data_IF_115587857027
#
_entry.id   IF_115587857027
#
_cell.length_a   1.000
_cell.length_b   1.000
_cell.length_c   1.000
_cell.angle_alpha   90.00
_cell.angle_beta   90.00
_cell.angle_gamma   90.00
#
_symmetry.space_group_name_H-M   'P 1'
#
loop_
_entity.id
_entity.type
_entity.pdbx_description
1 polymer ?
2 non-polymer ?
3 water ?
#
# COMPACT_ATOMS: atom_id res chain seq x y z
N UNK A 10 -20.95 -12.08 2.64
CA UNK A 10 -19.71 -11.65 1.97
C UNK A 10 -18.48 -12.29 2.59
N UNK A 11 -17.87 -13.23 1.86
CA UNK A 11 -16.75 -14.01 2.39
C UNK A 11 -15.48 -13.87 1.54
N UNK A 12 -15.41 -12.89 0.68
CA UNK A 12 -14.21 -12.67 -0.12
C UNK A 12 -13.11 -12.03 0.75
N UNK A 13 -11.87 -12.52 0.67
CA UNK A 13 -10.75 -11.80 1.30
C UNK A 13 -10.66 -10.37 0.77
N UNK A 14 -10.50 -9.42 1.69
CA UNK A 14 -10.48 -8.00 1.34
C UNK A 14 -9.68 -7.24 2.40
N UNK A 15 -8.98 -6.22 1.94
CA UNK A 15 -8.32 -5.27 2.81
C UNK A 15 -8.31 -3.92 2.12
N UNK A 16 -8.53 -2.87 2.89
CA UNK A 16 -8.31 -1.49 2.44
C UNK A 16 -7.76 -0.78 3.67
N UNK A 17 -6.44 -0.61 3.70
CA UNK A 17 -5.74 -0.01 4.83
C UNK A 17 -5.23 1.38 4.45
N UNK A 18 -5.02 2.20 5.46
CA UNK A 18 -4.76 3.62 5.27
C UNK A 18 -3.56 4.03 6.13
N UNK A 19 -2.87 5.09 5.70
CA UNK A 19 -1.68 5.52 6.42
C UNK A 19 -2.06 6.05 7.80
N UNK A 20 -1.24 5.71 8.80
CA UNK A 20 -1.39 6.25 10.14
C UNK A 20 -1.03 7.74 10.12
N UNK A 21 -1.97 8.66 10.37
CA UNK A 21 -1.68 10.10 10.24
C UNK A 21 -0.75 10.64 11.32
N UNK A 22 -0.53 9.88 12.40
CA UNK A 22 0.33 10.33 13.47
C UNK A 22 1.72 9.74 13.42
N UNK A 23 1.99 8.77 12.54
CA UNK A 23 3.35 8.32 12.33
C UNK A 23 4.14 9.48 11.74
N UNK A 24 5.38 9.63 12.18
CA UNK A 24 6.26 10.67 11.67
C UNK A 24 7.32 10.00 10.83
N UNK A 25 7.40 10.37 9.55
CA UNK A 25 8.44 9.86 8.68
C UNK A 25 8.33 8.38 8.42
N UNK A 26 7.11 7.86 8.40
CA UNK A 26 6.94 6.44 8.17
C UNK A 26 5.55 6.18 7.62
N UNK A 27 5.46 5.19 6.75
CA UNK A 27 4.20 4.79 6.13
C UNK A 27 3.77 3.52 6.85
N UNK A 28 2.94 3.69 7.86
CA UNK A 28 2.44 2.61 8.69
C UNK A 28 0.97 2.42 8.37
N UNK A 29 0.62 1.22 7.86
CA UNK A 29 -0.75 0.92 7.46
C UNK A 29 -1.60 0.52 8.66
N UNK A 30 -2.85 1.02 8.68
CA UNK A 30 -3.82 0.75 9.74
C UNK A 30 -5.12 0.27 9.11
N UNK A 31 -5.79 -0.67 9.78
CA UNK A 31 -7.13 -1.09 9.41
C UNK A 31 -8.20 -0.59 10.36
N UNK A 32 -7.85 -0.37 11.63
CA UNK A 32 -8.84 0.07 12.60
C UNK A 32 -9.03 1.57 12.47
N UNK A 33 -9.58 1.95 11.32
CA UNK A 33 -10.16 3.25 11.07
C UNK A 33 -11.52 3.03 10.39
N UNK A 34 -12.39 4.03 10.49
CA UNK A 34 -13.64 3.95 9.76
C UNK A 34 -13.32 3.97 8.27
N UNK A 35 -14.13 3.27 7.48
CA UNK A 35 -13.95 3.22 6.04
C UNK A 35 -12.63 2.57 5.64
N UNK A 36 -12.16 1.67 6.49
CA UNK A 36 -11.02 0.80 6.22
C UNK A 36 -11.49 -0.60 6.48
N UNK A 37 -10.75 -1.58 6.00
CA UNK A 37 -11.21 -2.97 6.03
C UNK A 37 -10.04 -3.92 6.18
N UNK A 38 -10.30 -5.03 6.85
CA UNK A 38 -9.34 -6.15 6.93
C UNK A 38 -10.17 -7.38 7.31
N UNK A 39 -10.68 -8.09 6.29
CA UNK A 39 -11.73 -9.06 6.52
C UNK A 39 -11.49 -10.37 5.77
N UNK A 40 -12.05 -11.45 6.31
CA UNK A 40 -12.18 -12.73 5.62
C UNK A 40 -10.84 -13.39 5.32
N UNK A 41 -9.91 -13.34 6.27
CA UNK A 41 -8.66 -14.06 6.22
C UNK A 41 -7.43 -13.19 6.03
N UNK A 42 -7.56 -12.02 5.42
CA UNK A 42 -6.40 -11.17 5.18
C UNK A 42 -5.84 -10.68 6.51
N UNK A 43 -4.53 -10.67 6.62
CA UNK A 43 -3.86 -10.24 7.82
C UNK A 43 -2.91 -9.09 7.50
N UNK A 44 -2.69 -8.23 8.49
CA UNK A 44 -1.69 -7.17 8.43
C UNK A 44 -0.62 -7.57 9.44
N UNK A 45 0.54 -7.99 8.95
CA UNK A 45 1.65 -8.45 9.77
C UNK A 45 2.91 -7.74 9.32
N UNK A 46 3.57 -7.05 10.25
CA UNK A 46 4.81 -6.33 9.97
C UNK A 46 4.65 -5.39 8.79
N UNK A 47 3.49 -4.73 8.77
CA UNK A 47 3.16 -3.68 7.80
C UNK A 47 2.85 -4.20 6.41
N UNK A 48 2.72 -5.51 6.24
CA UNK A 48 2.45 -6.12 4.96
C UNK A 48 1.12 -6.85 5.04
N UNK A 49 0.49 -7.04 3.89
CA UNK A 49 -0.77 -7.77 3.83
C UNK A 49 -0.48 -9.21 3.47
N UNK A 50 -1.06 -10.13 4.26
CA UNK A 50 -0.83 -11.57 4.12
C UNK A 50 -2.05 -12.21 3.47
N UNK A 51 -1.82 -12.93 2.40
CA UNK A 51 -2.89 -13.48 1.56
C UNK A 51 -3.40 -14.77 2.19
N UNK A 52 -4.71 -14.91 2.42
CA UNK A 52 -5.25 -16.13 3.06
C UNK A 52 -5.41 -17.34 2.15
N UNK A 53 -5.56 -17.16 0.83
CA UNK A 53 -5.84 -18.28 -0.05
C UNK A 53 -5.36 -17.92 -1.44
N UNK A 54 -5.07 -18.96 -2.22
CA UNK A 54 -4.63 -18.76 -3.59
C UNK A 54 -5.79 -18.22 -4.41
N UNK A 55 -5.44 -17.49 -5.46
CA UNK A 55 -6.46 -16.93 -6.33
C UNK A 55 -5.98 -15.63 -6.95
N UNK A 56 -6.88 -15.04 -7.71
CA UNK A 56 -6.62 -13.76 -8.37
C UNK A 56 -7.06 -12.66 -7.43
N UNK A 57 -6.20 -11.68 -7.25
CA UNK A 57 -6.52 -10.55 -6.41
C UNK A 57 -6.32 -9.28 -7.22
N UNK A 58 -7.23 -8.34 -7.05
CA UNK A 58 -7.00 -6.95 -7.45
C UNK A 58 -6.23 -6.25 -6.33
N UNK A 59 -5.14 -5.58 -6.68
CA UNK A 59 -4.25 -4.98 -5.71
C UNK A 59 -4.01 -3.54 -6.12
N UNK A 60 -4.07 -2.61 -5.16
CA UNK A 60 -3.98 -1.19 -5.50
C UNK A 60 -3.44 -0.37 -4.33
N UNK A 61 -3.00 0.83 -4.64
CA UNK A 61 -2.50 1.70 -3.58
C UNK A 61 -2.32 3.10 -4.14
N UNK A 62 -2.49 4.09 -3.28
CA UNK A 62 -2.18 5.46 -3.66
C UNK A 62 -1.33 6.08 -2.57
N UNK A 63 -0.37 6.89 -2.97
CA UNK A 63 0.33 7.80 -2.08
C UNK A 63 0.17 9.25 -2.55
N UNK A 64 0.28 10.18 -1.60
CA UNK A 64 0.32 11.61 -1.90
C UNK A 64 1.58 12.17 -1.28
N UNK A 65 2.35 12.88 -2.09
CA UNK A 65 3.56 13.58 -1.66
C UNK A 65 3.32 15.07 -1.64
N UNK A 66 4.03 15.75 -0.74
CA UNK A 66 3.90 17.17 -0.58
C UNK A 66 5.26 17.78 -0.28
N UNK A 67 5.43 19.03 -0.71
CA UNK A 67 6.65 19.77 -0.49
C UNK A 67 6.40 21.25 -0.63
N UNK A 68 7.48 22.00 -0.48
CA UNK A 68 7.39 23.46 -0.48
C UNK A 68 8.78 23.96 -0.78
N UNK A 69 8.92 24.76 -1.83
CA UNK A 69 10.22 25.24 -2.26
C UNK A 69 11.05 24.23 -3.03
N UNK A 75 14.42 15.71 -6.10
CA UNK A 75 14.18 14.35 -5.63
C UNK A 75 13.41 13.54 -6.66
N UNK A 76 13.64 12.22 -6.64
CA UNK A 76 12.78 11.26 -7.32
C UNK A 76 11.97 10.54 -6.25
N UNK A 77 10.68 10.38 -6.52
CA UNK A 77 9.77 9.83 -5.56
C UNK A 77 9.11 8.62 -6.17
N UNK A 78 9.22 7.47 -5.54
CA UNK A 78 8.51 6.36 -6.09
C UNK A 78 7.75 5.60 -5.06
N UNK A 79 7.00 4.66 -5.59
CA UNK A 79 5.93 4.02 -4.89
C UNK A 79 5.87 2.67 -5.56
N UNK A 80 5.91 1.59 -4.79
CA UNK A 80 5.95 0.25 -5.33
C UNK A 80 5.06 -0.66 -4.49
N UNK A 81 4.38 -1.60 -5.13
CA UNK A 81 3.79 -2.74 -4.45
C UNK A 81 4.60 -3.95 -4.85
N UNK A 82 5.07 -4.70 -3.86
CA UNK A 82 5.89 -5.86 -4.10
C UNK A 82 5.29 -7.13 -3.50
N UNK A 83 5.69 -8.24 -4.06
CA UNK A 83 5.22 -9.54 -3.63
C UNK A 83 6.36 -10.30 -3.00
N UNK A 84 6.13 -10.82 -1.81
CA UNK A 84 7.00 -11.82 -1.20
C UNK A 84 6.30 -13.16 -1.32
N UNK A 85 6.85 -14.05 -2.14
CA UNK A 85 6.29 -15.39 -2.26
C UNK A 85 6.65 -16.19 -1.01
N UNK A 86 5.65 -16.93 -0.50
CA UNK A 86 5.86 -17.81 0.64
C UNK A 86 7.00 -18.78 0.34
N UNK A 87 7.01 -19.33 -0.88
CA UNK A 87 8.05 -20.27 -1.28
C UNK A 87 9.40 -19.57 -1.46
N UNK A 88 9.47 -18.61 -2.37
CA UNK A 88 10.69 -17.85 -2.64
C UNK A 88 10.64 -16.54 -1.85
N UNK A 89 11.42 -16.46 -0.77
CA UNK A 89 11.34 -15.36 0.17
C UNK A 89 12.04 -14.09 -0.31
N UNK A 90 11.75 -13.69 -1.56
CA UNK A 90 12.37 -12.53 -2.18
C UNK A 90 11.32 -11.62 -2.81
N UNK A 91 11.57 -10.32 -2.69
CA UNK A 91 10.62 -9.26 -3.03
C UNK A 91 10.68 -9.00 -4.53
N UNK A 92 9.56 -9.17 -5.21
CA UNK A 92 9.42 -8.83 -6.62
C UNK A 92 8.46 -7.66 -6.70
N UNK A 93 8.83 -6.64 -7.48
CA UNK A 93 7.90 -5.57 -7.73
C UNK A 93 6.77 -6.04 -8.66
N UNK A 94 5.53 -5.85 -8.22
CA UNK A 94 4.39 -6.12 -9.08
C UNK A 94 3.96 -4.85 -9.83
N UNK A 95 3.99 -3.71 -9.15
CA UNK A 95 3.53 -2.43 -9.67
C UNK A 95 4.48 -1.37 -9.14
N UNK A 96 4.95 -0.47 -10.01
CA UNK A 96 5.89 0.54 -9.57
C UNK A 96 5.79 1.79 -10.45
N UNK A 97 6.03 2.94 -9.82
CA UNK A 97 5.94 4.21 -10.52
C UNK A 97 6.92 5.17 -9.88
N UNK A 98 7.39 6.12 -10.69
CA UNK A 98 8.32 7.13 -10.24
C UNK A 98 7.77 8.47 -10.72
N UNK A 99 7.95 9.51 -9.91
CA UNK A 99 7.51 10.85 -10.28
C UNK A 99 8.58 11.84 -9.87
N UNK A 100 8.88 12.78 -10.75
CA UNK A 100 9.75 13.90 -10.46
C UNK A 100 8.87 15.10 -10.18
N UNK A 101 8.98 15.79 -9.04
CA UNK A 101 8.24 17.04 -8.85
C UNK A 101 8.74 18.17 -9.76
N UNK A 112 7.74 30.68 -1.35
CA UNK A 112 7.65 29.21 -1.39
C UNK A 112 6.24 28.71 -1.03
N UNK A 113 5.47 28.36 -2.06
CA UNK A 113 4.14 27.80 -1.93
C UNK A 113 4.20 26.28 -2.04
N UNK A 114 3.18 25.57 -1.56
CA UNK A 114 3.29 24.10 -1.51
C UNK A 114 2.92 23.43 -2.83
N UNK A 115 3.51 22.25 -3.05
CA UNK A 115 3.18 21.41 -4.19
C UNK A 115 2.75 20.03 -3.68
N UNK A 116 1.93 19.34 -4.48
CA UNK A 116 1.45 18.01 -4.14
C UNK A 116 1.59 17.10 -5.34
N UNK A 117 1.82 15.81 -5.08
CA UNK A 117 1.95 14.85 -6.16
C UNK A 117 1.40 13.50 -5.75
N UNK A 118 0.29 13.05 -6.35
CA UNK A 118 -0.21 11.70 -6.12
C UNK A 118 0.41 10.69 -7.05
N UNK A 119 0.45 9.44 -6.60
CA UNK A 119 0.75 8.29 -7.44
C UNK A 119 -0.27 7.20 -7.12
N UNK A 120 -0.81 6.56 -8.17
CA UNK A 120 -1.75 5.46 -8.07
C UNK A 120 -1.18 4.22 -8.79
N UNK A 121 -1.36 3.06 -8.19
CA UNK A 121 -0.97 1.78 -8.78
C UNK A 121 -2.12 0.80 -8.58
N UNK A 122 -2.39 -0.04 -9.59
CA UNK A 122 -3.38 -1.09 -9.39
C UNK A 122 -3.36 -2.15 -10.48
N UNK A 123 -3.46 -3.41 -10.09
CA UNK A 123 -3.49 -4.47 -11.09
C UNK A 123 -4.01 -5.76 -10.47
N UNK A 124 -4.25 -6.72 -11.35
CA UNK A 124 -4.74 -8.03 -10.96
C UNK A 124 -3.60 -9.03 -11.03
N UNK A 125 -3.49 -9.87 -9.99
CA UNK A 125 -2.42 -10.83 -9.88
C UNK A 125 -2.91 -12.14 -9.27
N UNK A 126 -2.35 -13.24 -9.75
CA UNK A 126 -2.51 -14.53 -9.12
C UNK A 126 -1.52 -14.62 -7.96
N UNK A 127 -2.04 -14.82 -6.76
CA UNK A 127 -1.24 -14.97 -5.57
C UNK A 127 -1.52 -16.32 -4.94
N UNK A 128 -0.55 -16.80 -4.17
CA UNK A 128 -0.64 -18.07 -3.48
C UNK A 128 -0.74 -17.83 -1.99
N UNK A 129 -1.17 -18.87 -1.28
CA UNK A 129 -1.47 -18.75 0.13
C UNK A 129 -0.21 -18.38 0.92
N UNK A 130 -0.33 -17.35 1.75
CA UNK A 130 0.78 -16.89 2.55
C UNK A 130 1.67 -15.84 1.92
N UNK A 131 1.42 -15.44 0.67
CA UNK A 131 2.21 -14.37 0.10
C UNK A 131 1.99 -13.11 0.89
N UNK A 132 3.03 -12.31 1.02
CA UNK A 132 2.95 -11.00 1.66
C UNK A 132 3.10 -9.92 0.59
N UNK A 133 2.34 -8.85 0.75
CA UNK A 133 2.40 -7.70 -0.13
C UNK A 133 2.77 -6.48 0.69
N UNK A 134 3.68 -5.66 0.16
CA UNK A 134 3.97 -4.39 0.77
C UNK A 134 3.78 -3.27 -0.24
N UNK A 135 3.33 -2.11 0.23
CA UNK A 135 3.21 -0.90 -0.55
C UNK A 135 4.15 0.11 0.08
N UNK A 136 5.19 0.50 -0.66
CA UNK A 136 6.33 1.21 -0.09
C UNK A 136 6.66 2.43 -0.93
N UNK A 137 7.14 3.47 -0.25
CA UNK A 137 7.70 4.66 -0.87
C UNK A 137 9.14 4.86 -0.40
N UNK A 138 9.91 5.57 -1.22
CA UNK A 138 11.31 5.72 -0.86
C UNK A 138 11.54 6.86 0.11
N UNK A 139 10.67 7.85 0.15
CA UNK A 139 10.81 8.99 1.04
C UNK A 139 9.53 9.19 1.83
N UNK A 140 9.34 8.45 2.92
CA UNK A 140 8.12 8.65 3.72
C UNK A 140 8.02 10.05 4.29
N UNK A 141 9.13 10.77 4.38
CA UNK A 141 9.13 12.11 4.95
C UNK A 141 8.49 13.13 4.02
N UNK A 142 8.23 12.73 2.78
CA UNK A 142 7.52 13.57 1.85
C UNK A 142 6.03 13.27 1.81
N UNK A 143 5.55 12.25 2.51
CA UNK A 143 4.14 11.91 2.44
C UNK A 143 3.25 12.99 3.06
N UNK A 144 2.05 13.13 2.52
CA UNK A 144 1.02 13.98 3.11
C UNK A 144 -0.20 13.13 3.42
N UNK A 145 -0.49 12.93 4.71
CA UNK A 145 -1.76 12.32 5.11
C UNK A 145 -2.56 13.23 6.03
N UNK A 146 -2.43 14.54 5.82
CA UNK A 146 -3.13 15.53 6.62
C UNK A 146 -4.63 15.33 6.64
N UNK A 147 -5.19 14.61 5.67
CA UNK A 147 -6.62 14.45 5.55
C UNK A 147 -6.89 13.04 5.11
N UNK A 148 -8.09 12.55 5.37
CA UNK A 148 -8.47 11.20 5.04
C UNK A 148 -8.51 10.96 3.54
N UNK A 149 -8.21 9.71 3.15
CA UNK A 149 -8.36 9.24 1.79
C UNK A 149 -7.19 9.49 0.89
N UNK A 150 -6.08 10.00 1.42
CA UNK A 150 -4.95 10.41 0.63
C UNK A 150 -3.94 9.30 0.37
N UNK A 151 -3.76 8.38 1.32
CA UNK A 151 -2.75 7.32 1.23
C UNK A 151 -3.42 6.03 1.66
N UNK A 152 -3.44 5.04 0.78
CA UNK A 152 -4.18 3.82 1.04
C UNK A 152 -3.60 2.65 0.24
N UNK A 153 -3.96 1.44 0.65
CA UNK A 153 -3.41 0.19 0.12
C UNK A 153 -4.49 -0.87 0.33
N UNK A 154 -4.89 -1.56 -0.73
CA UNK A 154 -5.94 -2.56 -0.59
C UNK A 154 -5.77 -3.75 -1.51
N UNK A 155 -6.48 -4.82 -1.18
CA UNK A 155 -6.60 -5.98 -2.06
C UNK A 155 -8.03 -6.49 -1.97
N UNK A 156 -8.49 -7.17 -3.04
CA UNK A 156 -9.74 -7.91 -3.00
C UNK A 156 -9.58 -9.17 -3.82
N UNK A 157 -9.95 -10.30 -3.25
CA UNK A 157 -9.97 -11.52 -4.03
C UNK A 157 -11.13 -11.47 -5.01
N UNK A 158 -10.85 -11.86 -6.26
CA UNK A 158 -11.81 -11.80 -7.36
C UNK A 158 -12.18 -13.15 -7.93
#
# INVERSE_FOLDING_TARGET
SVRSSSRTPSDKPVAHVVANPQAEGQLQWLNRRANALLANGVELRDNQLVVPSEGLYLIYSQVLFKGQGCPSTHVLLCHTISRIAVSYQTKVNLLSAIKSPCQRETPEGAEAKPWYEPIYLGGVFQLEKGDRLSAEINRPDYLDFAESGQVYFGIIAL
#
